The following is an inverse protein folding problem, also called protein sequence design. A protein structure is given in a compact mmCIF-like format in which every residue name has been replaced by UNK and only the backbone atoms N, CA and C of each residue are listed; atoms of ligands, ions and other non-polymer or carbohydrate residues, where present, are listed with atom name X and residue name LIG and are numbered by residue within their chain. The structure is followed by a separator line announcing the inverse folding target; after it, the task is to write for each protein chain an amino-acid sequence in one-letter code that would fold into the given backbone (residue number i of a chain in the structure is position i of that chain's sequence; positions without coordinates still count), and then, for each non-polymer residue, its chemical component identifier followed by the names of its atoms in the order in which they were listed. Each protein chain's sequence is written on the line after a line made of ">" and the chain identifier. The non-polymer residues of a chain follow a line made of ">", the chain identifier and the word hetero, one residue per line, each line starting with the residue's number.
data_IF_321537253672
#
_entry.id   IF_321537253672
#
_cell.length_a   1.000
_cell.length_b   1.000
_cell.length_c   1.000
_cell.angle_alpha   90.00
_cell.angle_beta   90.00
_cell.angle_gamma   90.00
#
_symmetry.space_group_name_H-M   'P 1'
#
loop_
_entity.id
_entity.type
_entity.pdbx_description
1 polymer ?
#
# COMPACT_ATOMS: atom_id res chain seq x y z
N UNK A 1 4.44 -7.02 -3.68
CA UNK A 1 4.64 -8.34 -2.41
C UNK A 1 2.69 -8.24 -2.53
N UNK A 2 2.05 -9.74 -2.05
CA UNK A 2 0.49 -9.44 -2.54
C UNK A 2 -0.03 -9.41 -1.01
N UNK A 3 -1.03 -8.70 -0.51
CA UNK A 3 -1.88 -8.77 1.10
C UNK A 3 -2.88 -8.69 0.59
N UNK A 4 -3.90 -9.89 1.47
CA UNK A 4 -5.04 -9.93 1.23
C UNK A 4 -6.32 -9.98 2.43
N UNK A 5 -5.62 -9.56 3.68
CA UNK A 5 -5.66 -9.12 5.27
C UNK A 5 -5.02 -8.19 5.79
N UNK A 6 -6.32 -7.34 6.24
CA UNK A 6 -5.90 -6.10 7.11
C UNK A 6 -4.99 -6.22 8.02
N UNK A 7 -5.07 -7.45 9.14
CA UNK A 7 -4.08 -7.30 10.20
C UNK A 7 -2.64 -7.01 9.07
N UNK A 8 -2.34 -7.72 8.11
CA UNK A 8 -1.20 -7.66 7.47
C UNK A 8 -0.96 -6.36 6.89
N UNK A 9 -1.82 -5.76 5.95
CA UNK A 9 -1.96 -4.20 6.24
C UNK A 9 -1.04 -3.89 7.44
N UNK A 10 -1.82 -3.57 7.97
CA UNK A 10 -1.49 -2.86 9.56
C UNK A 10 -0.33 -2.84 9.90
N UNK A 11 0.58 -4.26 9.59
CA UNK A 11 1.99 -4.32 10.24
C UNK A 11 2.56 -3.78 9.09
N UNK A 12 2.35 -3.52 7.98
CA UNK A 12 3.26 -3.18 6.74
C UNK A 12 3.20 -1.83 6.93
N UNK A 13 1.81 -0.83 7.01
CA UNK A 13 1.21 0.58 7.04
C UNK A 13 2.10 1.23 8.33
N UNK A 14 2.37 0.42 9.47
CA UNK A 14 3.74 0.92 10.49
C UNK A 14 4.99 1.26 9.96
N UNK A 15 5.41 -0.40 9.48
CA UNK A 15 6.72 0.16 8.83
C UNK A 15 6.90 0.85 7.65
N UNK A 16 6.34 0.87 6.92
CA UNK A 16 6.20 1.80 5.69
C UNK A 16 6.03 3.90 5.81
N UNK A 17 5.22 3.99 7.32
CA UNK A 17 5.30 5.08 7.62
C UNK A 17 6.78 5.46 8.36
N UNK A 18 6.91 4.37 9.34
CA UNK A 18 8.43 4.57 10.38
C UNK A 18 9.38 4.51 9.14
N UNK A 19 9.66 4.31 7.70
CA UNK A 19 10.73 4.31 6.94
C UNK A 19 10.41 5.81 5.87
N UNK A 20 9.53 7.09 5.80
CA UNK A 20 9.49 7.68 5.26
C UNK A 20 8.83 7.42 3.51
N UNK A 21 8.11 6.29 3.82
CA UNK A 21 7.09 5.74 2.48
C UNK A 21 6.02 6.44 1.78
N UNK A 22 5.93 7.35 0.85
CA UNK A 22 4.48 7.76 0.70
C UNK A 22 3.70 7.08 -0.59
N UNK A 23 2.47 6.99 -0.39
CA UNK A 23 1.96 6.53 -1.71
C UNK A 23 2.49 7.30 -2.78
N UNK A 24 2.74 6.44 -4.02
CA UNK A 24 3.74 7.21 -4.84
C UNK A 24 2.55 7.25 -6.20
N UNK A 25 2.22 5.76 -6.41
CA UNK A 25 1.16 5.76 -7.76
C UNK A 25 0.44 4.24 -7.39
N UNK A 26 -0.83 4.04 -8.03
CA UNK A 26 -1.97 3.93 -7.98
C UNK A 26 -2.34 2.65 -9.45
N UNK A 27 -2.21 1.40 -9.57
CA UNK A 27 -2.63 1.19 -11.07
C UNK A 27 -3.96 0.23 -10.52
N UNK A 28 -4.62 -0.37 -12.09
CA UNK A 28 -5.86 -1.68 -11.63
C UNK A 28 -7.33 -0.96 -10.74
N UNK A 29 -7.85 -2.22 -10.64
CA UNK A 29 -9.08 -1.96 -9.53
C UNK A 29 -9.07 -3.37 -9.05
N UNK A 30 -9.47 -3.72 -7.98
CA UNK A 30 -9.58 -5.01 -7.14
C UNK A 30 -10.50 -6.01 -8.16
N UNK A 31 -11.03 -5.44 -9.10
CA UNK A 31 -11.87 -6.66 -9.51
C UNK A 31 -11.49 -7.07 -10.80
N UNK A 32 -10.12 -6.44 -11.13
CA UNK A 32 -9.25 -6.82 -12.34
C UNK A 32 -8.64 -7.78 -12.22
N UNK A 33 -8.26 -8.77 -12.86
CA UNK A 33 -7.76 -9.76 -12.86
C UNK A 33 -5.73 -9.55 -12.01
N UNK A 34 -5.48 -8.28 -12.82
CA UNK A 34 -4.39 -7.95 -11.94
C UNK A 34 -4.30 -7.82 -10.59
N UNK A 35 -5.54 -7.16 -9.70
CA UNK A 35 -5.60 -6.75 -8.85
C UNK A 35 -5.27 -5.44 -8.62
N UNK A 36 -5.93 -4.71 -7.50
CA UNK A 36 -5.17 -3.27 -7.10
C UNK A 36 -3.82 -3.32 -6.72
N UNK A 37 -3.02 -2.66 -7.50
CA UNK A 37 -1.55 -1.96 -7.51
C UNK A 37 -1.55 -0.60 -6.52
N UNK A 38 -0.38 -0.44 -5.81
CA UNK A 38 0.01 0.72 -4.50
C UNK A 38 1.56 0.68 -4.64
N UNK A 39 2.19 1.59 -5.18
CA UNK A 39 3.88 1.81 -5.20
C UNK A 39 3.87 2.77 -4.35
N UNK A 40 4.65 2.70 -2.92
CA UNK A 40 5.17 2.66 -2.18
C UNK A 40 6.67 3.19 -2.52
N UNK A 41 6.91 4.57 -1.95
CA UNK A 41 8.23 5.63 -3.09
C UNK A 41 9.02 5.91 -1.39
N UNK A 42 9.81 5.85 -1.12
CA UNK A 42 11.07 7.02 -0.31
C UNK A 42 12.09 6.89 -0.87
N UNK A 43 12.81 8.25 -0.45
CA UNK A 43 13.96 8.83 -1.05
C UNK A 43 15.00 8.09 -0.94
N UNK A 44 15.16 7.16 0.05
CA UNK A 44 16.77 6.64 0.71
C UNK A 44 15.90 4.93 0.30
N UNK A 45 15.42 4.37 -0.19
CA UNK A 45 14.96 3.15 -0.36
C UNK A 45 14.16 2.86 -1.80
N UNK A 46 14.37 1.22 -2.18
CA UNK A 46 13.63 0.73 -3.32
C UNK A 46 11.72 1.11 -3.38
N UNK A 47 11.72 0.99 -4.61
CA UNK A 47 10.55 0.93 -4.46
C UNK A 47 9.30 0.15 -3.61
N UNK A 48 7.79 -0.19 -2.63
CA UNK A 48 7.74 -1.20 -2.75
C UNK A 48 5.90 -1.18 -2.90
N UNK A 49 5.84 -1.80 -3.66
CA UNK A 49 4.61 -2.11 -4.84
C UNK A 49 3.78 -3.35 -3.83
N UNK A 50 2.80 -2.69 -3.47
CA UNK A 50 1.59 -3.67 -2.94
C UNK A 50 0.38 -4.04 -4.00
N UNK A 51 0.39 -5.65 -3.59
CA UNK A 51 -1.42 -5.91 -4.81
C UNK A 51 -2.24 -6.35 -3.76
N UNK A 52 -3.35 -5.97 -4.27
CA UNK A 52 -4.63 -6.28 -3.03
C UNK A 52 -6.18 -6.89 -4.08
N UNK A 53 -6.37 -7.78 -3.52
CA UNK A 53 -7.96 -7.89 -4.08
C UNK A 53 -9.29 -7.51 -3.21
N UNK A 54 -9.00 -7.28 -1.94
CA UNK A 54 -9.25 -7.20 -1.02
C UNK A 54 -9.63 -5.90 -0.59
N UNK A 55 -11.31 -5.43 -0.61
CA UNK A 55 -12.07 -4.26 -0.76
C UNK A 55 -11.32 -3.27 1.01
N UNK A 56 -11.39 -4.08 1.70
CA UNK A 56 -10.67 -3.52 3.16
C UNK A 56 -9.26 -2.92 2.97
N UNK A 57 -8.66 -3.62 2.61
CA UNK A 57 -6.92 -3.64 2.33
C UNK A 57 -7.02 -2.38 1.42
N UNK A 58 -7.75 -2.15 0.68
CA UNK A 58 -7.97 -1.41 -0.72
C UNK A 58 -8.18 0.05 0.11
N UNK A 59 -9.06 0.22 0.57
CA UNK A 59 -9.69 1.33 1.24
C UNK A 59 -8.67 1.69 2.13
N UNK A 60 -8.08 1.02 2.92
CA UNK A 60 -7.39 1.20 4.03
C UNK A 60 -5.54 1.92 3.61
N UNK A 61 -5.26 1.27 2.20
CA UNK A 61 -4.35 1.67 1.07
C UNK A 61 -4.51 3.56 0.79
N UNK A 62 -6.16 3.44 0.99
CA UNK A 62 -6.57 4.45 0.16
C UNK A 62 -6.50 6.04 1.39
N UNK A 63 -6.57 5.50 2.34
CA UNK A 63 -6.44 6.91 3.49
C UNK A 63 -5.14 6.17 4.01
N UNK A 64 -4.12 6.02 3.69
CA UNK A 64 -2.99 6.12 4.17
C UNK A 64 -2.30 7.35 3.94
N UNK A 65 -1.41 7.74 4.92
CA UNK A 65 -0.89 9.12 4.80
C UNK A 65 0.31 8.69 5.77
N UNK A 66 1.49 9.38 5.61
CA UNK A 66 3.29 9.31 5.87
C UNK A 66 2.59 10.14 7.31
N UNK A 67 2.80 9.69 8.37
CA UNK A 67 2.70 10.50 9.42
C UNK A 67 3.59 11.45 9.60
N UNK A 68 2.69 12.53 9.41
CA UNK A 68 3.51 14.28 10.12
C UNK A 68 3.58 14.85 8.62
N UNK A 69 2.65 14.57 7.56
CA UNK A 69 1.69 15.80 6.77
C UNK A 69 0.50 15.99 6.83
#
# INVERSE_FOLDING_TARGET
>A
MRIENIEKWNEVSVKLSARGYSLYQMQYAIDLPEGFHATFFSKESPLVEIVTYNNAVYDAILRYTLDGQ
#
